data_IF_907708623778
#
_entry.id   IF_907708623778
#
_cell.length_a   1.000
_cell.length_b   1.000
_cell.length_c   1.000
_cell.angle_alpha   90.00
_cell.angle_beta   90.00
_cell.angle_gamma   90.00
#
_symmetry.space_group_name_H-M   'P 1'
#
loop_
_entity.id
_entity.type
_entity.pdbx_description
1 polymer ?
#
# COMPACT_ATOMS: atom_id res chain seq x y z
N UNK A 1 -2.14 -15.41 -3.77
CA UNK A 1 -1.39 -14.79 -3.16
C UNK A 1 -2.16 -14.41 -1.51
N UNK A 2 -2.80 -13.23 -1.55
CA UNK A 2 -3.69 -12.73 -0.48
C UNK A 2 -4.82 -13.08 -0.48
N UNK A 3 -6.24 -13.45 0.25
CA UNK A 3 -7.10 -13.55 -0.01
C UNK A 3 -8.44 -13.57 1.76
N UNK A 4 -9.28 -11.86 1.62
CA UNK A 4 -10.05 -11.59 2.66
C UNK A 4 -11.52 -12.21 2.23
N UNK A 5 -11.97 -13.31 3.19
CA UNK A 5 -13.26 -14.56 2.99
C UNK A 5 -14.03 -13.46 4.02
N UNK A 6 -15.21 -12.81 3.44
CA UNK A 6 -16.24 -12.64 4.68
C UNK A 6 -16.16 -11.80 6.16
N UNK A 7 -14.92 -10.75 5.53
CA UNK A 7 -14.28 -9.87 6.77
C UNK A 7 -15.33 -9.06 7.65
N UNK A 8 -15.50 -8.98 8.93
CA UNK A 8 -16.67 -8.09 9.76
C UNK A 8 -15.17 -7.33 10.15
N UNK A 9 -15.40 -5.96 10.31
CA UNK A 9 -14.43 -5.19 11.03
C UNK A 9 -14.87 -4.27 12.07
N UNK A 10 -14.74 -3.88 13.14
CA UNK A 10 -15.32 -2.83 14.29
C UNK A 10 -14.64 -2.17 14.87
N UNK A 11 -14.79 -0.40 15.44
CA UNK A 11 -14.57 0.38 16.20
C UNK A 11 -15.55 0.17 17.10
N UNK A 12 -15.30 -0.32 17.92
CA UNK A 12 -16.38 -0.61 19.26
C UNK A 12 -17.81 -1.42 18.63
N UNK A 13 -18.34 -0.28 18.64
CA UNK A 13 -20.02 -0.64 17.84
C UNK A 13 -20.03 -0.33 16.48
N UNK A 14 -19.46 0.44 16.28
CA UNK A 14 -19.19 1.21 14.81
C UNK A 14 -18.47 -0.07 13.57
N UNK A 15 -19.48 -0.43 13.33
CA UNK A 15 -18.95 -1.39 12.38
C UNK A 15 -18.48 -0.93 10.79
N UNK A 16 -16.97 -0.79 10.82
CA UNK A 16 -16.25 -0.48 9.42
C UNK A 16 -16.21 -0.98 8.26
N UNK A 17 -16.45 -2.24 8.71
CA UNK A 17 -16.02 -3.42 7.33
C UNK A 17 -17.30 -4.44 7.24
N UNK A 18 -18.03 -4.66 6.26
CA UNK A 18 -19.20 -5.41 6.37
C UNK A 18 -19.03 -6.55 4.87
N UNK A 19 -18.75 -7.56 5.44
CA UNK A 19 -18.73 -8.89 4.78
C UNK A 19 -17.56 -9.28 3.21
N UNK A 20 -16.53 -8.02 3.90
CA UNK A 20 -15.56 -7.98 2.79
C UNK A 20 -14.69 -8.81 2.22
N UNK A 21 -14.82 -9.14 0.82
CA UNK A 21 -14.42 -10.32 -0.23
C UNK A 21 -13.55 -9.71 -0.96
N UNK A 22 -12.32 -10.30 -1.26
CA UNK A 22 -11.22 -9.81 -2.67
C UNK A 22 -10.09 -10.48 -1.92
N UNK A 23 -9.62 -10.49 -3.42
CA UNK A 23 -8.32 -11.66 -3.30
C UNK A 23 -7.15 -10.80 -4.66
N UNK A 24 -5.80 -11.03 -3.80
CA UNK A 24 -4.73 -10.54 -4.59
C UNK A 24 -3.75 -11.63 -4.99
N UNK A 25 -3.51 -11.75 -6.20
CA UNK A 25 -2.77 -12.92 -7.00
C UNK A 25 -1.14 -12.30 -7.02
N UNK A 26 -0.23 -13.48 -7.42
CA UNK A 26 1.19 -12.41 -7.09
C UNK A 26 1.68 -12.00 -8.48
N UNK A 27 2.42 -11.33 -8.28
CA UNK A 27 2.79 -10.13 -9.78
C UNK A 27 1.55 -9.39 -10.11
N UNK A 28 0.37 -9.08 -9.10
CA UNK A 28 -0.80 -8.50 -9.62
C UNK A 28 -0.44 -6.92 -9.13
N UNK A 29 -0.97 -5.60 -9.71
CA UNK A 29 -1.20 -4.08 -8.92
C UNK A 29 -2.97 -4.36 -8.69
N UNK A 30 -3.21 -4.64 -7.87
CA UNK A 30 -4.39 -4.75 -7.23
C UNK A 30 -5.15 -3.07 -6.21
N UNK A 31 -6.20 -2.31 -6.88
CA UNK A 31 -6.51 -1.30 -6.36
C UNK A 31 -8.03 -1.73 -5.64
N UNK A 32 -7.98 -0.90 -4.70
CA UNK A 32 -9.19 -0.54 -3.68
C UNK A 32 -9.30 1.27 -4.06
N UNK A 33 -10.36 1.33 -4.49
CA UNK A 33 -10.58 2.83 -4.70
C UNK A 33 -12.65 2.77 -3.97
N UNK A 34 -12.57 4.25 -3.55
CA UNK A 34 -13.75 4.67 -2.49
C UNK A 34 -13.63 5.75 -1.77
N UNK A 35 -14.42 6.56 -1.56
CA UNK A 35 -14.57 7.76 -1.38
C UNK A 35 -14.12 7.56 0.65
N UNK A 36 -13.60 9.07 1.19
CA UNK A 36 -12.98 8.91 2.61
C UNK A 36 -13.73 8.31 3.26
N UNK A 37 -13.59 7.68 4.68
CA UNK A 37 -14.57 6.74 5.28
C UNK A 37 -15.26 5.26 5.02
N UNK A 38 -14.91 5.25 3.48
CA UNK A 38 -15.39 4.12 2.49
C UNK A 38 -15.09 2.43 3.29
N UNK A 39 -13.80 2.88 4.33
CA UNK A 39 -13.14 1.83 4.81
C UNK A 39 -11.90 1.04 3.88
N UNK A 40 -11.38 1.54 3.12
CA UNK A 40 -10.26 1.11 2.50
C UNK A 40 -8.90 1.00 3.90
N UNK A 41 -8.43 2.08 4.34
CA UNK A 41 -7.53 2.00 5.60
C UNK A 41 -8.17 1.34 6.45
N UNK A 42 -8.83 0.62 7.37
CA UNK A 42 -9.46 -0.17 7.80
C UNK A 42 -8.85 -1.78 7.45
N UNK A 43 -9.43 -1.42 6.05
CA UNK A 43 -9.15 -3.03 5.22
C UNK A 43 -7.51 -3.21 5.33
N UNK A 44 -6.79 -2.15 5.13
CA UNK A 44 -5.11 -2.95 5.11
C UNK A 44 -4.88 -2.80 6.58
N UNK A 45 -5.56 -2.18 7.31
CA UNK A 45 -4.84 -2.47 8.83
C UNK A 45 -5.72 -3.20 9.77
N UNK A 46 -6.28 -4.13 9.02
CA UNK A 46 -6.86 -5.55 9.29
C UNK A 46 -5.89 -6.96 8.77
N UNK A 47 -5.65 -6.54 7.29
CA UNK A 47 -4.61 -7.23 6.74
C UNK A 47 -3.32 -7.46 7.36
N UNK A 48 -2.53 -6.26 8.44
CA UNK A 48 -1.73 -5.89 8.87
C UNK A 48 -1.70 -6.09 10.42
N UNK A 49 -2.80 -6.68 11.07
CA UNK A 49 -3.15 -6.79 12.67
C UNK A 49 -3.47 -5.76 13.36
N UNK A 50 -3.11 -4.42 12.68
CA UNK A 50 -3.37 -3.29 13.67
C UNK A 50 -4.97 -3.02 13.69
N UNK A 51 -5.85 -3.78 13.24
CA UNK A 51 -7.57 -3.55 13.69
C UNK A 51 -8.02 -5.13 13.66
N UNK A 52 -8.58 -5.74 14.60
CA UNK A 52 -9.04 -7.13 14.44
C UNK A 52 -10.00 -7.50 13.82
N UNK A 53 -10.17 -8.46 13.06
CA UNK A 53 -11.02 -8.66 12.41
C UNK A 53 -12.05 -9.97 13.27
N UNK A 54 -13.45 -9.11 13.29
CA UNK A 54 -14.43 -10.19 14.67
C UNK A 54 -14.82 -10.83 13.32
N UNK A 55 -15.17 -11.03 12.26
CA UNK A 55 -15.39 -12.39 11.11
C UNK A 55 -15.28 -12.49 10.30
N UNK A 56 -14.92 -13.62 9.60
CA UNK A 56 -14.54 -14.20 8.36
C UNK A 56 -12.94 -14.22 8.88
N UNK A 57 -12.14 -14.67 7.75
CA UNK A 57 -10.79 -14.64 7.82
C UNK A 57 -10.35 -14.09 6.58
N UNK A 58 -8.81 -13.78 6.76
CA UNK A 58 -7.55 -13.07 5.92
C UNK A 58 -6.64 -14.63 5.96
N UNK A 59 -6.20 -14.85 4.80
CA UNK A 59 -5.26 -15.81 4.24
C UNK A 59 -4.04 -15.30 3.80
N UNK A 60 -3.13 -15.07 3.89
CA UNK A 60 -1.61 -15.40 3.29
C UNK A 60 -0.72 -16.37 2.60
N UNK A 61 -1.12 -16.74 1.22
CA UNK A 61 -0.69 -18.45 0.74
C UNK A 61 -1.58 -19.29 1.52
N UNK A 62 -2.55 -19.38 1.67
CA UNK A 62 -3.68 -19.91 2.32
C UNK A 62 -3.54 -20.38 3.84
N UNK A 63 -2.51 -19.60 4.37
CA UNK A 63 -2.36 -19.64 6.05
C UNK A 63 -3.04 -18.27 6.81
N UNK A 64 -3.73 -18.24 7.90
CA UNK A 64 -4.65 -17.40 7.96
C UNK A 64 -3.78 -16.45 9.14
N UNK A 65 -3.40 -15.02 9.04
CA UNK A 65 -2.84 -14.00 9.13
C UNK A 65 -3.66 -13.39 10.06
N UNK A 66 -5.09 -13.05 10.02
CA UNK A 66 -5.71 -11.97 10.61
C UNK A 66 -6.31 -12.30 12.37
N UNK A 67 -5.05 -13.16 12.90
CA UNK A 67 -4.62 -13.84 14.25
C UNK A 67 -3.09 -13.17 14.63
N UNK A 68 -2.91 -12.49 13.56
CA UNK A 68 -0.90 -12.77 13.86
C UNK A 68 -0.71 -11.35 14.48
N UNK A 69 0.26 -11.36 14.97
CA UNK A 69 0.52 -10.03 15.40
C UNK A 69 1.21 -9.45 14.22
N UNK A 70 1.17 -8.08 14.45
CA UNK A 70 1.90 -7.10 12.83
C UNK A 70 3.28 -7.58 13.05
N UNK A 71 4.27 -7.84 14.38
CA UNK A 71 5.26 -8.40 13.87
C UNK A 71 5.94 -9.66 13.30
N UNK A 72 4.72 -10.00 13.04
CA UNK A 72 4.74 -11.61 12.31
C UNK A 72 4.26 -11.66 10.69
N UNK A 73 3.62 -10.90 10.79
CA UNK A 73 2.90 -10.34 9.51
C UNK A 73 4.12 -10.12 8.16
N UNK A 74 4.41 -8.77 9.12
CA UNK A 74 5.49 -8.38 8.59
C UNK A 74 6.58 -9.02 8.29
N UNK A 75 7.18 -10.25 8.64
CA UNK A 75 8.26 -11.61 8.57
C UNK A 75 7.69 -12.30 7.51
N UNK A 76 6.31 -11.96 6.96
CA UNK A 76 5.33 -13.24 5.64
C UNK A 76 6.46 -12.32 4.64
N UNK A 77 6.78 -11.21 4.69
CA UNK A 77 6.85 -10.42 3.54
C UNK A 77 5.64 -9.08 3.24
N UNK A 78 4.72 -9.16 4.10
CA UNK A 78 3.84 -7.98 3.95
C UNK A 78 4.58 -6.92 4.41
N UNK A 79 4.54 -5.73 3.45
CA UNK A 79 4.71 -4.71 4.59
C UNK A 79 3.54 -3.08 3.92
N UNK A 80 3.66 -2.31 4.91
CA UNK A 80 2.59 -1.31 4.50
C UNK A 80 3.50 0.33 4.87
N UNK A 81 3.00 0.66 3.77
CA UNK A 81 3.57 2.16 2.97
C UNK A 81 1.74 3.14 3.90
N UNK A 82 1.75 3.46 4.86
CA UNK A 82 0.36 3.97 5.68
C UNK A 82 0.16 4.88 5.15
N UNK A 83 -0.99 5.82 5.50
CA UNK A 83 -1.30 7.55 5.18
C UNK A 83 -0.48 8.33 6.00
N UNK A 84 -0.51 9.64 5.16
CA UNK A 84 0.64 10.49 6.40
C UNK A 84 2.33 10.61 6.19
N UNK A 85 2.21 8.99 5.22
CA UNK A 85 3.68 8.85 5.21
C UNK A 85 4.31 8.15 6.61
N UNK A 86 4.30 8.49 7.86
CA UNK A 86 4.80 8.21 9.01
C UNK A 86 6.59 7.70 8.87
N UNK A 87 7.41 8.67 8.60
CA UNK A 87 8.99 8.69 8.48
C UNK A 87 8.87 9.57 9.78
N UNK A 88 10.00 8.55 10.56
CA UNK A 88 10.79 9.41 11.35
C UNK A 88 11.38 10.65 11.36
N UNK A 89 11.23 11.47 11.66
CA UNK A 89 11.62 12.61 11.49
C UNK A 89 12.91 13.40 11.71
N UNK A 90 13.42 12.89 12.95
CA UNK A 90 14.46 13.58 13.53
C UNK A 90 15.50 12.19 13.15
N UNK A 91 15.32 11.67 12.17
CA UNK A 91 16.05 10.89 11.78
C UNK A 91 16.69 11.33 10.36
N UNK A 92 17.86 10.54 9.56
CA UNK A 92 18.18 11.00 8.46
C UNK A 92 17.61 10.09 7.64
N UNK A 93 17.40 10.19 6.16
CA UNK A 93 17.75 9.26 4.75
C UNK A 93 18.12 7.96 5.32
N UNK A 94 19.07 8.11 5.54
CA UNK A 94 19.57 6.84 5.46
C UNK A 94 19.25 6.22 6.92
N UNK A 95 19.14 6.57 7.72
CA UNK A 95 18.43 5.95 9.37
C UNK A 95 17.04 5.27 9.40
N UNK A 96 16.13 5.96 8.32
CA UNK A 96 15.24 5.35 8.06
C UNK A 96 14.91 4.36 7.42
N UNK A 97 16.15 4.35 6.14
CA UNK A 97 16.09 3.47 5.00
C UNK A 97 16.76 2.12 6.03
N UNK A 98 17.78 1.89 7.09
CA UNK A 98 17.84 0.82 7.57
C UNK A 98 17.37 0.40 8.59
N UNK A 99 16.29 1.58 9.19
CA UNK A 99 15.28 0.54 9.55
C UNK A 99 14.05 -0.37 8.75
N UNK A 100 14.02 0.43 7.88
CA UNK A 100 13.31 -0.96 6.73
C UNK A 100 14.04 -2.01 6.79
N UNK A 101 14.98 -2.50 6.74
CA UNK A 101 15.44 -3.69 6.73
C UNK A 101 15.89 -3.90 7.80
N UNK A 102 15.76 -3.72 9.27
CA UNK A 102 15.85 -3.83 10.63
C UNK A 102 15.61 -5.18 10.97
N UNK A 103 14.82 -6.31 10.30
CA UNK A 103 14.12 -7.37 10.54
C UNK A 103 15.39 -8.87 9.41
N UNK A 104 16.74 -8.26 8.86
CA UNK A 104 17.08 -8.53 7.72
C UNK A 104 18.33 -8.30 8.37
N UNK A 105 19.23 -9.97 7.92
CA UNK A 105 20.63 -10.10 8.40
C UNK A 105 21.87 -10.54 7.22
N UNK A 106 20.89 -10.32 5.95
CA UNK A 106 21.41 -10.20 4.39
C UNK A 106 22.13 -8.74 3.88
N UNK A 107 23.77 -8.57 4.72
CA UNK A 107 24.05 -7.68 4.49
C UNK A 107 24.41 -7.04 2.82
N UNK A 108 24.44 -7.93 2.15
CA UNK A 108 24.74 -8.32 0.59
C UNK A 108 23.49 -7.86 0.55
N UNK A 109 22.20 -8.11 0.83
CA UNK A 109 21.01 -8.07 0.03
C UNK A 109 20.62 -6.73 0.13
N UNK A 110 21.38 -6.57 1.59
CA UNK A 110 20.45 -5.02 1.99
C UNK A 110 21.17 -4.00 1.45
N UNK A 111 22.37 -3.76 1.26
CA UNK A 111 23.16 -3.19 -0.04
C UNK A 111 22.71 -3.23 -1.45
N UNK A 112 22.80 -4.36 -2.15
CA UNK A 112 21.79 -4.33 -3.47
C UNK A 112 20.54 -3.70 -3.23
N UNK A 113 19.56 -3.74 -2.29
CA UNK A 113 18.34 -3.34 -2.14
C UNK A 113 18.65 -1.45 -2.22
N UNK A 114 19.81 -1.20 -1.21
CA UNK A 114 19.98 0.15 -0.97
C UNK A 114 20.08 0.85 -1.97
N UNK A 115 20.95 0.29 -3.42
CA UNK A 115 21.11 0.45 -4.23
C UNK A 115 20.08 0.93 -5.18
N UNK A 116 19.52 -0.19 -5.41
CA UNK A 116 18.37 -0.76 -6.31
C UNK A 116 16.98 0.57 -5.76
N UNK A 117 17.04 0.90 -4.54
CA UNK A 117 15.91 2.07 -3.98
C UNK A 117 16.58 3.64 -4.25
N UNK A 118 18.03 3.92 -4.34
CA UNK A 118 18.71 4.93 -5.15
C UNK A 118 18.55 5.13 -6.53
N UNK A 119 18.32 4.03 -7.04
CA UNK A 119 18.27 3.55 -8.76
C UNK A 119 16.61 4.56 -9.07
N UNK A 120 15.74 4.33 -8.02
CA UNK A 120 14.32 4.48 -7.99
C UNK A 120 14.34 5.76 -7.31
N UNK A 121 14.79 6.54 -6.75
CA UNK A 121 14.82 7.81 -6.25
C UNK A 121 15.95 8.60 -5.83
N UNK A 122 16.73 8.99 -7.07
CA UNK A 122 17.96 9.56 -7.08
C UNK A 122 17.97 10.71 -5.96
N UNK A 123 17.34 11.00 -5.50
CA UNK A 123 17.44 12.45 -4.80
C UNK A 123 17.25 12.15 -3.57
N UNK A 124 17.23 10.78 -3.03
CA UNK A 124 17.23 10.37 -1.56
C UNK A 124 18.65 9.81 -1.63
N UNK A 125 19.48 9.76 -2.51
CA UNK A 125 20.95 9.26 -2.76
C UNK A 125 21.29 10.81 -2.27
N UNK A 126 21.16 11.46 -2.99
CA UNK A 126 21.92 12.92 -2.56
C UNK A 126 21.83 13.35 -1.20
N UNK A 127 20.48 13.24 -0.67
CA UNK A 127 20.13 13.86 0.77
C UNK A 127 20.25 12.78 1.82
N UNK A 128 21.15 11.89 1.65
CA UNK A 128 20.99 10.67 2.89
C UNK A 128 21.61 11.04 4.18
N UNK A 129 22.30 12.35 4.04
CA UNK A 129 22.59 12.78 5.48
C UNK A 129 21.06 13.75 5.88
N UNK A 130 20.81 14.37 5.09
CA UNK A 130 19.21 15.22 5.54
C UNK A 130 18.38 14.46 6.81
N UNK A 131 17.95 15.18 7.66
CA UNK A 131 16.40 14.68 7.95
C UNK A 131 15.12 14.55 7.70
N UNK A 132 14.57 13.22 7.69
CA UNK A 132 13.58 12.87 6.85
C UNK A 132 12.72 14.41 7.22
N UNK A 133 12.77 14.43 8.36
CA UNK A 133 11.57 16.16 8.73
C UNK A 133 11.38 16.77 8.26
N UNK A 134 12.96 17.57 7.15
CA UNK A 134 13.06 18.62 6.41
C UNK A 134 13.02 18.42 4.92
N UNK A 135 12.32 17.08 4.65
CA UNK A 135 12.18 16.76 3.47
C UNK A 135 10.82 17.70 2.63
N UNK A 136 10.66 17.83 1.33
CA UNK A 136 8.86 18.24 1.13
C UNK A 136 8.50 16.71 1.48
N UNK A 137 7.17 17.12 0.86
CA UNK A 137 5.83 16.08 1.27
C UNK A 137 6.07 14.89 0.20
N UNK A 138 6.51 15.21 -1.16
CA UNK A 138 6.95 14.39 -2.24
C UNK A 138 8.62 13.27 -2.20
N UNK A 139 8.81 14.22 -1.27
CA UNK A 139 10.13 12.82 -0.94
C UNK A 139 9.96 12.02 0.45
N UNK A 140 9.26 12.68 1.31
CA UNK A 140 9.25 12.01 2.13
C UNK A 140 7.72 10.94 2.03
N UNK A 141 7.20 10.90 0.85
CA UNK A 141 6.27 9.82 0.39
C UNK A 141 7.61 8.51 -0.25
N UNK A 142 8.06 9.54 -0.88
CA UNK A 142 9.61 8.26 -1.46
C UNK A 142 10.20 7.44 -0.43
N UNK A 143 11.02 8.95 0.30
CA UNK A 143 11.53 8.12 1.62
C UNK A 143 10.45 6.89 2.15
N UNK A 144 9.10 7.18 2.10
CA UNK A 144 8.22 6.13 3.07
C UNK A 144 8.14 4.45 2.42
N UNK A 145 8.08 5.30 1.10
CA UNK A 145 7.58 3.53 0.04
C UNK A 145 9.19 3.09 -0.19
N UNK A 146 10.38 3.93 0.03
CA UNK A 146 11.83 3.23 0.01
C UNK A 146 12.27 2.29 1.24
N UNK A 147 11.56 2.73 2.29
CA UNK A 147 11.70 2.01 3.64
C UNK A 147 10.79 0.66 3.69
N UNK A 148 9.96 0.91 3.00
CA UNK A 148 9.23 -0.26 3.10
C UNK A 148 9.71 -1.27 1.87
N UNK A 149 10.68 -1.00 0.65
CA UNK A 149 10.67 -1.60 -0.15
C UNK A 149 12.43 -2.19 0.43
N UNK A 150 13.03 -1.54 1.82
CA UNK A 150 14.34 -2.36 1.87
C UNK A 150 13.86 -3.49 2.87
N UNK A 151 12.26 -3.83 3.27
CA UNK A 151 12.05 -5.13 4.00
C UNK A 151 11.74 -6.06 2.69
N UNK A 152 12.16 -5.52 1.85
CA UNK A 152 12.08 -6.88 0.52
C UNK A 152 10.46 -7.65 0.32
N UNK A 153 9.52 -7.14 0.31
CA UNK A 153 7.87 -7.65 0.64
C UNK A 153 7.71 -8.26 -0.72
N UNK A 154 7.26 -9.01 -0.08
CA UNK A 154 6.33 -9.89 -1.28
C UNK A 154 5.02 -9.20 -1.72
N UNK A 155 4.47 -8.51 -0.79
CA UNK A 155 3.22 -7.72 -0.93
C UNK A 155 3.27 -6.42 -0.12
N UNK A 156 3.44 -5.35 -0.61
CA UNK A 156 3.75 -3.98 -0.80
C UNK A 156 2.55 -3.47 -0.71
N UNK A 157 1.45 -2.94 0.40
CA UNK A 157 0.30 -2.40 0.90
C UNK A 157 0.74 -0.62 0.48
N UNK A 158 -0.24 -0.20 0.00
CA UNK A 158 0.18 1.22 -0.20
C UNK A 158 -1.58 2.20 0.25
N UNK A 159 -1.41 2.72 1.03
CA UNK A 159 -2.38 3.48 1.56
C UNK A 159 -2.16 5.28 1.07
N UNK A 160 -3.23 5.10 0.23
CA UNK A 160 -3.19 6.84 -0.43
C UNK A 160 -2.24 7.66 -0.68
N UNK A 161 -1.30 6.93 -1.65
CA UNK A 161 0.14 7.31 -1.61
C UNK A 161 0.75 8.65 -2.42
N UNK A 162 -0.41 9.40 -2.98
CA UNK A 162 -0.74 10.23 -4.14
C UNK A 162 -0.92 11.33 -3.42
N UNK A 163 -1.77 11.04 -1.94
CA UNK A 163 -2.38 12.44 -0.70
C UNK A 163 -2.00 13.36 -0.47
N UNK A 164 -2.93 14.45 -1.12
CA UNK A 164 -1.72 16.20 -0.77
C UNK A 164 -0.18 16.25 -1.29
N UNK A 165 -0.34 15.17 -2.42
CA UNK A 165 0.85 15.94 -3.63
C UNK A 165 0.74 16.61 -4.78
N UNK A 166 2.09 16.98 -5.07
CA UNK A 166 1.71 17.57 -6.69
C UNK A 166 1.63 16.63 -7.68
N UNK A 167 0.79 17.32 -9.01
CA UNK A 167 0.46 16.54 -9.81
C UNK A 167 1.88 15.71 -10.50
N UNK A 168 3.00 16.15 -10.48
CA UNK A 168 4.19 16.05 -11.14
C UNK A 168 4.69 14.95 -10.28
N UNK A 169 4.50 14.88 -9.04
CA UNK A 169 5.39 13.77 -8.00
C UNK A 169 4.49 12.43 -8.13
N UNK A 170 2.54 12.94 -7.92
CA UNK A 170 1.74 11.88 -8.32
C UNK A 170 1.97 10.72 -9.37
N UNK A 171 2.44 12.12 -10.61
CA UNK A 171 2.77 10.97 -11.95
C UNK A 171 3.92 9.67 -11.46
N UNK A 172 4.74 10.37 -11.01
CA UNK A 172 6.17 9.74 -10.48
C UNK A 172 6.05 8.97 -9.30
N UNK A 173 5.33 9.08 -8.68
CA UNK A 173 5.38 7.56 -7.62
C UNK A 173 4.33 6.34 -8.29
N UNK A 174 3.28 6.79 -9.32
CA UNK A 174 2.33 5.98 -9.75
C UNK A 174 3.48 5.21 -10.85
N UNK A 175 4.65 5.62 -11.62
CA UNK A 175 5.37 5.50 -12.34
C UNK A 175 6.38 4.25 -11.43
N UNK A 176 6.69 4.58 -10.67
CA UNK A 176 7.40 3.84 -9.47
C UNK A 176 6.74 2.70 -8.84
N UNK A 177 5.34 2.74 -8.38
CA UNK A 177 4.70 1.69 -8.01
C UNK A 177 4.42 0.94 -9.18
N UNK A 178 4.66 1.21 -10.94
CA UNK A 178 4.51 0.19 -12.08
C UNK A 178 6.14 -0.64 -11.77
N UNK A 179 6.89 0.42 -11.59
CA UNK A 179 8.16 -0.10 -11.94
C UNK A 179 8.81 -1.36 -11.08
N UNK A 180 8.50 -1.15 -9.72
CA UNK A 180 8.39 -1.94 -8.38
C UNK A 180 7.46 -3.58 -8.76
N UNK A 181 6.49 -3.12 -9.27
CA UNK A 181 5.70 -4.67 -9.91
C UNK A 181 5.92 -4.99 -10.60
N UNK A 182 6.74 -4.50 -11.39
CA UNK A 182 7.55 -5.78 -12.43
C UNK A 182 8.36 -6.19 -12.41
N UNK A 183 9.20 -5.75 -11.16
CA UNK A 183 10.55 -5.98 -10.42
C UNK A 183 9.82 -7.14 -9.74
N UNK A 184 8.69 -7.20 -9.66
CA UNK A 184 8.84 -8.61 -9.10
C UNK A 184 7.44 -8.96 -7.89
N UNK A 185 7.55 -7.36 -7.48
CA UNK A 185 6.72 -6.93 -5.71
C UNK A 185 4.88 -7.15 -6.29
N UNK A 186 4.17 -7.81 -5.37
CA UNK A 186 2.57 -7.41 -5.67
C UNK A 186 2.33 -6.39 -4.81
N UNK A 187 1.56 -5.86 -5.37
CA UNK A 187 0.44 -4.33 -4.88
C UNK A 187 -0.33 -4.48 -4.42
N UNK A 188 -0.75 -3.72 -3.47
CA UNK A 188 -2.11 -4.02 -2.79
C UNK A 188 -2.47 -2.30 -2.65
N UNK A 189 -2.65 -1.70 -3.98
CA UNK A 189 -3.06 0.15 -3.61
C UNK A 189 -4.36 0.60 -3.59
N UNK A 190 -4.53 1.22 -2.41
CA UNK A 190 -5.31 2.27 -2.01
C UNK A 190 -5.78 3.52 -2.07
N UNK A 191 -6.07 3.76 -3.05
CA UNK A 191 -6.95 5.35 -3.38
C UNK A 191 -7.94 5.83 -3.34
N UNK A 192 -7.87 7.29 -3.09
CA UNK A 192 -9.33 7.96 -3.75
C UNK A 192 -8.98 8.60 -4.79
N UNK A 193 -7.84 8.98 -5.63
CA UNK A 193 -7.54 8.93 -7.29
C UNK A 193 -7.91 8.07 -7.69
N UNK A 194 -9.22 6.88 -8.48
CA UNK A 194 -9.76 6.68 -8.67
C UNK A 194 -9.03 6.21 -10.39
N UNK A 195 -8.60 7.93 -10.97
CA UNK A 195 -8.54 7.71 -12.31
C UNK A 195 -6.91 7.23 -12.13
N UNK A 196 -6.13 7.31 -11.25
CA UNK A 196 -4.89 6.75 -11.62
C UNK A 196 -4.71 5.41 -10.94
N UNK A 197 -5.40 5.29 -10.07
CA UNK A 197 -5.19 3.69 -9.82
C UNK A 197 -5.65 3.32 -10.39
N UNK A 198 -6.52 3.37 -11.15
CA UNK A 198 -7.56 2.22 -12.13
C UNK A 198 -6.88 2.17 -13.53
N UNK A 199 -5.75 3.53 -14.01
CA UNK A 199 -4.84 3.14 -14.89
C UNK A 199 -3.89 2.19 -15.21
N UNK A 200 -3.41 1.28 -13.81
CA UNK A 200 -2.03 1.09 -13.13
C UNK A 200 -2.26 -0.30 -12.64
N UNK A 201 -3.93 -0.67 -12.44
CA UNK A 201 -4.39 -1.91 -12.04
C UNK A 201 -4.31 -3.18 -12.88
N UNK A 202 -4.44 -4.26 -12.56
CA UNK A 202 -4.82 -5.03 -13.40
C UNK A 202 -5.91 -5.19 -13.44
N UNK A 203 -6.39 -5.62 -11.85
CA UNK A 203 -8.02 -5.66 -10.95
C UNK A 203 -8.20 -4.78 -10.09
N UNK A 204 -9.49 -4.47 -9.84
CA UNK A 204 -9.63 -3.35 -9.02
C UNK A 204 -11.26 -3.66 -8.52
N UNK A 205 -11.17 -3.13 -7.14
CA UNK A 205 -12.43 -3.12 -6.08
C UNK A 205 -13.14 -2.00 -5.93
N UNK A 206 -14.22 -1.48 -5.80
CA UNK A 206 -14.44 -0.38 -5.38
C UNK A 206 -15.53 -0.48 -3.94
N UNK A 207 -15.29 0.03 -2.92
CA UNK A 207 -15.52 -0.01 -1.64
C UNK A 207 -16.75 1.52 -1.37
N UNK A 208 -17.60 0.85 -0.93
CA UNK A 208 -18.82 1.81 -0.72
C UNK A 208 -19.50 1.76 0.73
N UNK A 209 -19.18 2.42 2.06
CA UNK A 209 -19.63 2.44 3.52
C UNK A 209 -19.76 0.29 4.46
N UNK A 210 -18.34 0.47 3.80
CA UNK A 210 -17.27 -1.28 4.20
C UNK A 210 -17.87 -1.88 3.37
N UNK A 211 -17.91 -1.99 1.96
CA UNK A 211 -18.77 -3.01 1.28
C UNK A 211 -17.95 -2.61 0.04
N UNK A 212 -17.73 -4.31 -0.54
CA UNK A 212 -17.54 -4.11 -2.47
C UNK A 212 -18.33 -4.29 -3.04
N UNK A 213 -18.74 -3.17 -3.38
CA UNK A 213 -19.92 -2.74 -4.19
C UNK A 213 -19.65 -3.30 -5.93
N UNK A 214 -17.53 -3.67 -6.10
CA UNK A 214 -18.36 -3.60 -7.53
C UNK A 214 -16.68 -4.34 -7.71
N UNK A 215 -16.14 -5.00 -8.98
CA UNK A 215 -14.98 -5.58 -8.87
C UNK A 215 -15.21 -5.83 -10.18
N UNK A 216 -13.20 -5.85 -11.02
CA UNK A 216 -13.41 -6.04 -12.48
C UNK A 216 -11.80 -5.60 -12.50
N UNK A 217 -11.42 -5.36 -13.84
CA UNK A 217 -10.31 -4.85 -14.10
C UNK A 217 -10.22 -3.45 -14.24
N UNK A 218 -9.31 -2.90 -13.92
CA UNK A 218 -8.80 -1.61 -14.35
C UNK A 218 -9.29 -0.91 -15.40
N UNK A 219 -9.22 -1.09 -16.43
CA UNK A 219 -9.91 -1.10 -17.80
C UNK A 219 -11.39 -0.67 -17.68
N UNK A 220 -11.89 -1.71 -17.47
CA UNK A 220 -13.75 -2.12 -17.55
C UNK A 220 -14.14 -1.28 -16.57
N UNK A 221 -13.27 -0.81 -15.26
CA UNK A 221 -13.74 -0.12 -14.32
C UNK A 221 -13.55 1.39 -14.54
N UNK A 222 -12.49 1.67 -14.87
CA UNK A 222 -12.27 3.12 -16.06
C UNK A 222 -13.45 3.34 -17.21
N UNK A 223 -13.82 2.51 -18.03
CA UNK A 223 -15.08 2.62 -18.87
C UNK A 223 -16.50 2.71 -18.48
N UNK A 224 -16.81 2.40 -16.83
CA UNK A 224 -18.11 2.12 -16.35
C UNK A 224 -18.52 3.45 -15.84
N UNK A 225 -19.64 3.90 -16.43
CA UNK A 225 -20.54 5.23 -16.14
C UNK A 225 -20.95 5.43 -14.78
N UNK A 226 -20.95 4.16 -13.86
CA UNK A 226 -21.01 4.56 -12.61
C UNK A 226 -19.71 4.80 -11.76
N UNK A 227 -18.64 4.62 -11.84
CA UNK A 227 -17.46 4.28 -11.85
C UNK A 227 -17.22 5.84 -12.04
N UNK A 228 -16.70 6.70 -13.66
CA UNK A 228 -16.90 7.53 -13.78
C UNK A 228 -17.89 9.16 -13.23
N UNK A 229 -18.99 8.59 -12.80
CA UNK A 229 -20.08 9.38 -11.97
C UNK A 229 -19.52 9.41 -10.68
N UNK A 230 -19.26 8.28 -10.48
CA UNK A 230 -19.05 8.93 -8.72
C UNK A 230 -17.37 9.13 -8.27
N UNK A 231 -16.47 8.81 -8.97
CA UNK A 231 -15.35 9.04 -8.63
C UNK A 231 -14.00 9.72 -9.64
N UNK A 232 -14.80 9.95 -10.98
CA UNK A 232 -13.86 10.27 -12.16
C UNK A 232 -14.06 11.95 -12.43
N UNK A 233 -15.02 12.68 -11.74
CA UNK A 233 -15.58 13.88 -11.90
C UNK A 233 -16.32 13.93 -13.25
N UNK A 234 -16.86 12.56 -14.26
CA UNK A 234 -17.53 13.13 -15.85
C UNK A 234 -18.96 13.16 -15.45
#
# INVERSE_FOLDING_TARGET
>A
MLELRNIDTHYGNIQALRDVSLTINEGEIVSLIGANGAGKSTTLMSICGGVPVTRGEILFEGKPVHTMKADRIVRLGINQVPEGRLIFSDMTVMENLDLGAFLRDDKDGIKRDLDYVFSLFPILAERRRQLGGTLSGGEQQMLAISRALMARPRLLLLDEPSLGLAPIIITQIFQIIEKVNQDGVTVFLVEQNANQALKIADRAYVMETGRITMSGTGTSLLADDNVKKAYLGM
#
